data_IF_892250154135
#
_entry.id   IF_892250154135
#
_cell.length_a   1.000
_cell.length_b   1.000
_cell.length_c   1.000
_cell.angle_alpha   90.00
_cell.angle_beta   90.00
_cell.angle_gamma   90.00
#
_symmetry.space_group_name_H-M   'P 1'
#
loop_
_entity.id
_entity.type
_entity.pdbx_description
1 polymer ?
#
# COMPACT_ATOMS: atom_id res chain seq x y z
N UNK A 1 -11.67 -4.16 6.88
CA UNK A 1 -9.67 -3.85 6.40
C UNK A 1 -9.22 -5.28 7.38
N UNK A 2 -9.58 -6.25 7.70
CA UNK A 2 -8.51 -7.47 8.29
C UNK A 2 -7.80 -8.33 7.51
N UNK A 3 -8.08 -8.52 5.95
CA UNK A 3 -7.32 -8.89 4.79
C UNK A 3 -6.13 -8.24 4.40
N UNK A 4 -6.27 -6.31 4.36
CA UNK A 4 -5.26 -5.92 4.05
C UNK A 4 -4.47 -6.07 5.03
N UNK A 5 -4.74 -6.20 6.54
CA UNK A 5 -3.98 -5.86 7.47
C UNK A 5 -3.11 -7.36 7.69
N UNK A 6 -4.10 -8.31 7.57
CA UNK A 6 -2.92 -9.79 7.23
C UNK A 6 -1.83 -9.42 6.31
N UNK A 7 -1.88 -8.99 4.57
CA UNK A 7 -0.90 -8.88 3.83
C UNK A 7 0.04 -7.85 4.24
N UNK A 8 -0.16 -6.65 5.09
CA UNK A 8 0.62 -5.72 6.05
C UNK A 8 1.64 -6.66 6.80
N UNK A 9 0.92 -7.72 7.73
CA UNK A 9 1.81 -8.54 8.60
C UNK A 9 2.98 -9.03 7.78
N UNK A 10 2.42 -9.83 7.04
CA UNK A 10 2.93 -10.53 6.03
C UNK A 10 4.51 -9.74 5.38
N UNK A 11 4.31 -9.10 4.78
CA UNK A 11 5.34 -8.06 4.31
C UNK A 11 6.37 -7.72 5.40
N UNK A 12 5.87 -7.14 6.53
CA UNK A 12 6.63 -6.70 7.96
C UNK A 12 7.49 -7.78 8.15
N UNK A 13 6.99 -9.71 8.55
CA UNK A 13 7.84 -10.68 8.34
C UNK A 13 8.79 -10.90 6.82
N UNK A 14 8.05 -11.01 6.00
CA UNK A 14 9.42 -11.01 4.76
C UNK A 14 10.02 -9.91 4.72
N UNK A 15 10.17 -8.97 4.79
CA UNK A 15 11.01 -7.94 4.76
C UNK A 15 12.28 -8.17 4.82
N UNK A 16 12.61 -9.03 6.05
CA UNK A 16 13.94 -9.27 6.49
C UNK A 16 14.63 -10.69 5.75
N UNK A 17 13.89 -11.07 5.04
CA UNK A 17 14.44 -12.01 4.35
C UNK A 17 14.44 -12.09 2.54
N UNK A 18 13.40 -11.08 2.13
CA UNK A 18 13.63 -10.81 0.45
C UNK A 18 13.89 -9.69 0.14
N UNK A 19 13.97 -9.54 -1.15
CA UNK A 19 14.51 -8.22 -2.04
C UNK A 19 13.45 -7.10 -2.26
N UNK A 20 13.66 -6.28 -2.37
CA UNK A 20 12.68 -5.05 -2.30
C UNK A 20 11.79 -5.64 -3.50
N UNK A 21 12.00 -6.13 -5.00
CA UNK A 21 11.49 -7.06 -5.59
C UNK A 21 10.36 -7.31 -5.40
N UNK A 22 10.93 -8.82 -4.79
CA UNK A 22 9.65 -9.47 -4.07
C UNK A 22 8.77 -8.79 -2.93
N UNK A 23 9.16 -8.47 -1.93
CA UNK A 23 8.41 -7.43 -1.75
C UNK A 23 7.31 -6.77 -2.19
N UNK A 24 7.91 -5.89 -3.76
CA UNK A 24 6.86 -5.48 -4.04
C UNK A 24 5.61 -6.07 -4.89
N UNK A 25 6.07 -7.63 -5.37
CA UNK A 25 5.48 -8.43 -5.43
C UNK A 25 3.97 -9.10 -4.68
N UNK A 26 4.58 -9.22 -3.50
CA UNK A 26 3.51 -9.49 -2.27
C UNK A 26 2.66 -8.07 -2.01
N UNK A 27 3.49 -7.06 -2.04
CA UNK A 27 2.65 -5.99 -2.21
C UNK A 27 1.05 -5.72 -2.91
N UNK A 28 1.66 -6.58 -4.28
CA UNK A 28 0.35 -6.23 -5.19
C UNK A 28 -0.16 -7.32 -5.16
N UNK A 29 0.10 -8.54 -4.38
CA UNK A 29 -0.67 -10.12 -4.70
C UNK A 29 -1.81 -9.52 -3.29
N UNK A 30 -1.27 -9.13 -2.16
CA UNK A 30 -1.93 -9.28 -0.98
C UNK A 30 -2.75 -7.94 -0.70
N UNK A 31 -2.39 -6.77 -0.96
CA UNK A 31 -2.85 -5.51 -0.96
C UNK A 31 -3.45 -4.85 -2.36
N UNK A 32 -2.63 -4.61 -3.25
CA UNK A 32 -2.68 -3.69 -4.04
C UNK A 32 -4.37 -4.36 -5.21
N UNK A 33 -4.41 -5.98 -5.25
CA UNK A 33 -5.40 -6.81 -5.52
C UNK A 33 -6.92 -6.57 -4.75
N UNK A 34 -7.13 -6.15 -3.20
CA UNK A 34 -7.86 -5.53 -2.63
C UNK A 34 -8.49 -4.57 -2.49
N UNK A 35 -7.42 -3.42 -3.35
CA UNK A 35 -7.31 -2.22 -3.57
C UNK A 35 -8.26 -1.71 -4.86
N UNK A 36 -7.74 -2.51 -5.93
CA UNK A 36 -8.27 -2.55 -7.19
C UNK A 36 -9.60 -3.45 -7.14
N UNK A 37 -10.22 -4.43 -6.46
CA UNK A 37 -11.65 -5.06 -6.33
C UNK A 37 -12.07 -3.53 -5.56
N UNK A 38 -11.75 -2.76 -5.29
CA UNK A 38 -12.69 -2.06 -4.79
C UNK A 38 -12.89 -0.17 -5.73
N UNK A 39 -12.37 -0.39 -6.75
CA UNK A 39 -12.49 0.70 -7.18
C UNK A 39 -13.50 1.46 -7.53
N UNK A 40 -14.78 0.70 -8.21
CA UNK A 40 -16.03 0.83 -8.62
C UNK A 40 -16.76 1.57 -7.26
N UNK A 41 -16.72 1.44 -6.34
CA UNK A 41 -17.49 1.67 -5.25
C UNK A 41 -16.75 3.05 -4.61
N UNK A 42 -15.41 2.73 -4.80
CA UNK A 42 -14.49 3.58 -3.78
C UNK A 42 -14.38 5.36 -4.64
N UNK A 43 -14.47 5.38 -6.38
CA UNK A 43 -14.91 6.59 -6.77
C UNK A 43 -15.67 7.21 -5.96
N UNK A 44 -17.02 6.22 -5.72
CA UNK A 44 -18.03 7.46 -5.20
C UNK A 44 -18.56 7.49 -3.83
N UNK A 45 -16.81 6.98 -2.95
CA UNK A 45 -17.19 6.99 -1.41
C UNK A 45 -16.75 8.55 -1.10
N UNK A 46 -16.82 8.91 -0.05
CA UNK A 46 -16.64 10.02 0.81
C UNK A 46 -15.16 9.49 1.02
N UNK A 47 -14.37 10.72 1.31
CA UNK A 47 -12.68 10.81 1.40
C UNK A 47 -12.17 10.02 3.08
N UNK A 48 -13.60 10.04 4.15
CA UNK A 48 -13.27 9.61 5.43
C UNK A 48 -13.36 7.86 5.45
N UNK A 49 -13.94 7.22 4.47
CA UNK A 49 -14.06 5.97 3.72
C UNK A 49 -12.44 5.79 3.14
N UNK A 50 -11.27 6.23 2.46
CA UNK A 50 -10.50 6.28 1.84
C UNK A 50 -9.49 6.29 2.86
N UNK A 51 -9.45 7.37 3.81
CA UNK A 51 -8.56 7.80 4.34
C UNK A 51 -7.63 6.82 5.27
N UNK A 52 -8.44 5.69 5.88
CA UNK A 52 -8.16 4.25 6.11
C UNK A 52 -6.99 3.31 5.02
N UNK A 53 -7.38 3.34 3.87
CA UNK A 53 -6.66 2.96 2.90
C UNK A 53 -5.44 3.38 2.47
N UNK A 54 -5.86 4.73 2.34
CA UNK A 54 -4.45 5.36 2.31
C UNK A 54 -3.14 5.33 3.32
N UNK A 55 -3.95 5.68 4.67
CA UNK A 55 -2.79 5.23 5.91
C UNK A 55 -2.04 3.69 5.08
N UNK A 56 -2.99 2.47 5.25
CA UNK A 56 -2.30 1.32 4.59
C UNK A 56 -1.33 1.35 3.62
N UNK A 57 -1.75 2.21 2.48
CA UNK A 57 -1.02 1.99 1.57
C UNK A 57 0.68 2.49 1.48
N UNK A 58 -0.17 3.63 2.21
CA UNK A 58 1.98 4.57 2.43
C UNK A 58 1.99 3.69 3.42
N UNK A 59 1.90 2.74 4.95
CA UNK A 59 2.34 1.91 5.70
C UNK A 59 3.22 1.02 5.05
N UNK A 60 2.76 0.25 3.68
CA UNK A 60 3.78 -0.61 3.07
C UNK A 60 4.39 -0.05 2.23
N UNK A 61 4.53 0.64 1.56
CA UNK A 61 5.51 1.34 1.01
C UNK A 61 6.23 1.59 1.65
N UNK A 62 6.54 2.13 2.86
CA UNK A 62 7.50 2.05 4.09
C UNK A 62 8.20 0.87 4.66
N UNK A 63 7.18 -0.16 4.82
CA UNK A 63 7.75 -1.59 5.22
C UNK A 63 8.37 -2.13 4.10
N UNK A 64 8.22 -1.74 2.74
CA UNK A 64 9.04 -2.38 1.88
C UNK A 64 10.65 -1.72 1.78
N UNK A 65 10.22 -0.27 1.64
CA UNK A 65 11.84 0.59 1.44
C UNK A 65 12.57 0.82 3.15
N UNK A 66 12.01 -0.03 4.12
CA UNK A 66 12.96 0.09 5.27
C UNK A 66 12.72 1.73 5.90
N UNK A 67 11.91 2.71 5.47
CA UNK A 67 11.85 4.06 5.45
C UNK A 67 11.47 4.22 7.15
N UNK A 68 11.70 5.13 7.77
CA UNK A 68 10.88 5.35 9.21
C UNK A 68 9.82 6.44 8.77
N UNK A 69 8.90 6.25 9.61
CA UNK A 69 7.53 6.69 9.64
C UNK A 69 7.43 8.55 9.29
N UNK A 70 8.19 9.21 9.86
CA UNK A 70 7.98 10.38 9.32
C UNK A 70 8.56 10.76 8.17
N UNK A 71 9.07 9.95 7.06
CA UNK A 71 9.50 10.25 5.86
C UNK A 71 8.25 10.71 5.07
N UNK A 72 8.30 11.72 3.99
CA UNK A 72 7.47 12.15 3.07
C UNK A 72 7.15 10.56 2.12
N UNK A 73 6.21 10.46 1.89
CA UNK A 73 5.54 9.04 1.16
C UNK A 73 5.49 9.20 0.07
N UNK A 74 5.54 10.73 -0.57
CA UNK A 74 5.64 11.17 -2.18
C UNK A 74 6.71 10.29 -2.95
N UNK A 75 8.04 10.55 -2.42
CA UNK A 75 9.45 10.02 -2.77
C UNK A 75 9.11 8.16 -3.05
N UNK A 76 8.59 7.85 -1.81
CA UNK A 76 8.42 6.39 -1.65
C UNK A 76 7.70 5.79 -2.78
N UNK A 77 6.60 6.45 -3.28
CA UNK A 77 5.57 5.77 -4.66
C UNK A 77 6.15 5.99 -6.03
N UNK A 78 7.38 7.23 -5.92
CA UNK A 78 7.71 7.15 -7.34
C UNK A 78 8.88 6.24 -7.50
N UNK A 79 9.63 5.69 -6.23
CA UNK A 79 11.16 5.20 -6.30
C UNK A 79 10.66 3.70 -6.61
N UNK A 80 9.23 3.22 -6.08
CA UNK A 80 9.03 2.33 -6.08
C UNK A 80 7.92 1.67 -7.28
N UNK A 81 7.78 2.65 -8.16
CA UNK A 81 7.10 2.82 -9.50
C UNK A 81 5.56 2.04 -9.04
N UNK A 82 4.82 2.75 -7.54
CA UNK A 82 3.87 2.10 -6.90
C UNK A 82 2.78 3.74 -7.08
N UNK A 83 1.35 3.29 -8.03
CA UNK A 83 0.30 4.30 -7.97
C UNK A 83 -0.34 4.76 -6.54
N UNK A 84 -0.64 6.36 -6.16
CA UNK A 84 -0.61 6.00 -5.02
C UNK A 84 -2.72 5.80 -5.04
N UNK A 85 -3.40 5.53 -4.48
CA UNK A 85 -4.83 5.55 -4.49
C UNK A 85 -5.64 7.04 -4.74
N UNK A 86 -5.13 7.87 -4.52
CA UNK A 86 -5.22 9.01 -4.57
C UNK A 86 -5.45 9.92 -5.95
N UNK A 87 -4.83 8.84 -6.70
CA UNK A 87 -4.71 9.01 -8.02
C UNK A 87 -5.49 8.19 -9.24
N UNK A 88 -5.90 7.54 -8.27
CA UNK A 88 -7.06 6.35 -8.78
C UNK A 88 -8.22 6.98 -9.23
N UNK A 89 -8.62 8.04 -8.65
CA UNK A 89 -9.98 8.87 -8.58
C UNK A 89 -10.19 9.85 -9.54
N UNK A 90 -9.02 10.69 -10.05
CA UNK A 90 -9.09 11.44 -11.00
C UNK A 90 -9.57 10.85 -12.54
#
# INVERSE_FOLDING_TARGET
CKKISYGLRALIKARSYFPVETLLSLYYAFIHSHLNYGISPWRNAYHIHLWPLIKLQKQATRIITYTPRISPSGILFIDLNVLPISALYF
#
